data_IF_153915261180
#
_entry.id   IF_153915261180
#
_cell.length_a   1.000
_cell.length_b   1.000
_cell.length_c   1.000
_cell.angle_alpha   90.00
_cell.angle_beta   90.00
_cell.angle_gamma   90.00
#
_symmetry.space_group_name_H-M   'P 1'
#
loop_
_entity.id
_entity.type
_entity.pdbx_description
1 polymer ?
#
# COMPACT_ATOMS: atom_id res chain seq x y z
N UNK A 1 -6.98 4.19 -9.00
CA UNK A 1 -5.55 4.44 -8.86
C UNK A 1 -4.85 4.98 -9.80
N UNK A 2 -5.38 4.91 -10.91
CA UNK A 2 -4.78 6.21 -11.69
C UNK A 2 -5.31 7.54 -11.42
N UNK A 3 -6.39 7.52 -11.37
CA UNK A 3 -7.05 9.47 -10.83
C UNK A 3 -6.54 9.70 -9.86
N UNK A 4 -5.76 8.95 -8.39
CA UNK A 4 -4.71 9.07 -7.11
C UNK A 4 -3.61 9.26 -8.03
N UNK A 5 -3.11 8.59 -8.68
CA UNK A 5 -1.75 8.89 -9.24
C UNK A 5 -1.47 10.51 -9.20
N UNK A 6 -2.41 11.05 -10.40
CA UNK A 6 -2.64 12.68 -11.26
C UNK A 6 -3.34 13.38 -10.09
N UNK A 7 -3.38 13.38 -8.38
CA UNK A 7 -3.13 13.97 -7.70
C UNK A 7 -1.84 14.56 -7.01
N UNK A 8 -0.44 13.59 -7.09
CA UNK A 8 1.01 14.06 -7.51
C UNK A 8 1.26 15.38 -7.68
N UNK A 9 2.12 16.34 -7.10
CA UNK A 9 2.60 17.26 -7.63
C UNK A 9 3.93 17.10 -8.65
N UNK A 10 4.34 16.08 -8.88
CA UNK A 10 5.87 15.64 -9.66
C UNK A 10 5.40 14.06 -9.90
N UNK A 11 6.77 13.81 -10.34
CA UNK A 11 7.05 12.36 -10.91
C UNK A 11 6.60 11.38 -9.87
N UNK A 12 7.70 12.04 -8.85
CA UNK A 12 7.89 10.37 -7.96
C UNK A 12 6.76 10.68 -6.89
N UNK A 13 6.11 11.84 -6.61
CA UNK A 13 5.07 11.78 -5.92
C UNK A 13 4.02 11.05 -6.67
N UNK A 14 3.54 11.29 -7.75
CA UNK A 14 2.39 10.72 -8.61
C UNK A 14 2.81 8.94 -8.62
N UNK A 15 4.03 8.58 -8.93
CA UNK A 15 4.74 7.45 -9.33
C UNK A 15 4.54 6.57 -7.83
N UNK A 16 4.94 7.20 -6.47
CA UNK A 16 4.53 7.00 -5.22
C UNK A 16 3.05 6.71 -4.92
N UNK A 17 2.33 7.74 -4.99
CA UNK A 17 1.04 7.33 -4.76
C UNK A 17 0.02 6.27 -5.37
N UNK A 18 0.47 6.06 -7.15
CA UNK A 18 0.17 4.68 -7.67
C UNK A 18 0.16 3.68 -7.22
N UNK A 19 1.74 3.49 -6.51
CA UNK A 19 2.02 2.39 -6.33
C UNK A 19 1.53 2.00 -4.44
N UNK A 20 1.49 3.04 -3.90
CA UNK A 20 0.76 2.78 -2.53
C UNK A 20 -0.52 2.44 -2.43
N UNK A 21 -1.22 3.22 -3.56
CA UNK A 21 -3.13 3.29 -3.54
C UNK A 21 -3.15 1.85 -4.24
N UNK A 22 -2.63 1.13 -5.01
CA UNK A 22 -2.19 0.04 -5.78
C UNK A 22 -2.12 -1.29 -5.13
N UNK A 23 -1.38 -0.97 -3.94
CA UNK A 23 -1.01 -2.21 -3.26
C UNK A 23 -1.68 -2.05 -2.17
N UNK A 24 -1.97 -1.26 -1.34
CA UNK A 24 -3.36 -1.46 -0.52
C UNK A 24 -4.24 -2.25 -1.21
N UNK A 25 -4.51 -1.92 -2.51
CA UNK A 25 -6.19 -2.22 -2.96
C UNK A 25 -5.44 -3.50 -2.96
N UNK A 26 -4.34 -4.40 -3.59
CA UNK A 26 -3.73 -5.46 -3.83
C UNK A 26 -4.59 -6.51 -2.04
N UNK A 27 -3.49 -5.84 -1.23
CA UNK A 27 -3.30 -6.58 0.12
C UNK A 27 -4.97 -6.81 0.66
N UNK A 28 -6.07 -5.45 0.34
CA UNK A 28 -7.14 -5.48 0.77
C UNK A 28 -8.10 -6.55 -0.23
N UNK A 29 -8.18 -6.62 -1.35
CA UNK A 29 -8.76 -7.78 -2.16
C UNK A 29 -8.04 -9.78 -1.69
N UNK A 30 -6.94 -9.35 -1.44
CA UNK A 30 -6.49 -10.95 -0.33
C UNK A 30 -7.09 -10.89 0.89
N UNK A 31 -7.57 -10.01 1.45
CA UNK A 31 -8.72 -10.16 2.95
C UNK A 31 -9.67 -10.81 2.58
N UNK A 32 -10.65 -10.81 1.51
CA UNK A 32 -12.12 -10.82 1.18
C UNK A 32 -12.39 -11.99 0.37
N UNK A 33 -11.64 -13.07 0.02
CA UNK A 33 -12.07 -14.19 -0.57
C UNK A 33 -11.51 -15.68 -0.18
N UNK A 34 -12.54 -16.83 0.39
CA UNK A 34 -12.43 -17.75 0.84
C UNK A 34 -11.26 -18.51 -0.29
N UNK A 35 -11.56 -18.66 -1.49
CA UNK A 35 -10.33 -19.18 -2.24
C UNK A 35 -9.99 -18.49 -3.48
N UNK A 36 -8.76 -18.30 -2.96
CA UNK A 36 -7.68 -17.00 -3.59
C UNK A 36 -7.00 -17.91 -5.03
N UNK A 37 -7.25 -17.63 -6.55
CA UNK A 37 -5.79 -17.56 -7.09
C UNK A 37 -4.78 -16.79 -7.36
N UNK A 38 -4.14 -16.79 -6.17
CA UNK A 38 -3.15 -15.48 -6.57
C UNK A 38 -2.28 -15.65 -7.60
N UNK A 39 -1.80 -16.18 -8.78
CA UNK A 39 -1.66 -16.45 -9.99
C UNK A 39 -2.36 -15.62 -11.00
N UNK A 40 -3.38 -15.69 -11.07
CA UNK A 40 -4.31 -15.20 -11.69
C UNK A 40 -4.68 -13.45 -11.28
N UNK A 41 -4.62 -13.27 -9.95
CA UNK A 41 -4.19 -12.66 -9.41
C UNK A 41 -3.42 -11.10 -9.37
N UNK A 42 -2.40 -12.07 -9.32
CA UNK A 42 -0.78 -11.37 -9.90
C UNK A 42 -0.66 -11.25 -11.08
N UNK A 43 -1.23 -12.14 -12.05
CA UNK A 43 -1.10 -11.36 -13.47
C UNK A 43 -2.17 -10.72 -13.69
N UNK A 44 -3.02 -10.09 -13.49
CA UNK A 44 -4.40 -9.07 -13.41
C UNK A 44 -3.50 -8.01 -12.98
N UNK A 45 -2.59 -7.99 -12.35
CA UNK A 45 -2.18 -6.62 -11.06
C UNK A 45 -0.88 -6.70 -12.30
N UNK A 46 -0.37 -7.33 -12.82
CA UNK A 46 1.06 -6.86 -13.65
C UNK A 46 0.96 -6.52 -14.83
N UNK A 47 -0.50 -7.00 -15.26
CA UNK A 47 -0.90 -6.75 -16.55
C UNK A 47 -1.26 -4.73 -16.44
N UNK A 48 -2.12 -4.51 -15.77
CA UNK A 48 -2.38 -3.01 -14.93
C UNK A 48 -1.09 -2.51 -14.83
N UNK A 49 -0.17 -2.91 -14.15
CA UNK A 49 0.90 -2.24 -13.80
C UNK A 49 1.64 -1.66 -15.36
N UNK A 50 1.90 -3.18 -16.02
CA UNK A 50 2.38 -2.62 -17.17
C UNK A 50 1.78 -1.82 -17.87
N UNK A 51 0.65 -1.80 -17.86
CA UNK A 51 0.24 -0.47 -19.06
C UNK A 51 0.07 0.73 -18.58
N UNK A 52 -0.40 1.09 -16.87
CA UNK A 52 0.11 1.85 -16.25
C UNK A 52 1.58 2.76 -16.42
N UNK A 53 2.29 2.23 -16.17
CA UNK A 53 3.51 2.57 -15.87
C UNK A 53 4.89 1.90 -16.29
N UNK A 54 4.34 1.05 -17.16
CA UNK A 54 5.86 0.47 -17.74
C UNK A 54 6.63 -0.72 -17.27
N UNK A 55 7.31 -1.02 -18.31
CA UNK A 55 8.56 -2.07 -17.85
C UNK A 55 9.14 -2.15 -16.89
N UNK A 56 9.50 -2.57 -16.24
CA UNK A 56 10.49 -2.93 -14.44
C UNK A 56 9.57 -2.57 -13.44
N UNK A 57 8.09 -2.78 -13.62
CA UNK A 57 7.23 -2.80 -12.58
C UNK A 57 5.92 -3.90 -12.19
N UNK A 58 6.20 -4.52 -10.92
CA UNK A 58 5.34 -5.48 -10.94
C UNK A 58 4.58 -5.71 -9.70
N UNK A 59 3.73 -6.11 -9.04
CA UNK A 59 3.51 -6.23 -8.17
C UNK A 59 4.10 -6.24 -7.27
N UNK A 60 5.07 -7.46 -7.16
CA UNK A 60 6.08 -7.96 -5.86
C UNK A 60 6.79 -6.47 -5.94
N UNK A 61 7.51 -5.61 -6.91
CA UNK A 61 8.20 -4.14 -6.94
C UNK A 61 7.92 -3.09 -5.66
N UNK A 62 5.83 -3.20 -6.18
CA UNK A 62 4.47 -2.47 -5.13
C UNK A 62 5.24 -3.19 -3.94
N UNK A 63 5.06 -3.97 -3.69
CA UNK A 63 5.15 -4.39 -2.27
C UNK A 63 6.36 -4.54 -1.50
N UNK A 64 6.80 -4.06 -2.66
CA UNK A 64 8.70 -4.08 -1.64
C UNK A 64 8.65 -2.61 -1.91
N UNK A 65 8.43 -1.99 -2.24
CA UNK A 65 8.17 -0.36 -2.21
C UNK A 65 7.55 -0.09 -1.06
N UNK A 66 6.25 -0.88 -0.92
CA UNK A 66 5.28 -0.91 0.51
C UNK A 66 6.54 -0.81 1.60
N UNK A 67 7.12 -1.93 1.87
CA UNK A 67 8.08 -1.87 2.99
C UNK A 67 9.04 -1.34 3.65
N UNK A 68 9.08 0.12 2.57
CA UNK A 68 10.32 0.97 2.60
C UNK A 68 10.14 2.42 3.15
N UNK A 69 10.83 3.08 3.78
CA UNK A 69 10.40 4.43 4.23
C UNK A 69 9.74 5.31 3.33
N UNK A 70 9.45 5.39 1.99
CA UNK A 70 8.82 5.91 0.77
C UNK A 70 7.61 5.74 0.89
N UNK A 71 7.00 4.63 1.33
CA UNK A 71 5.94 4.74 1.87
C UNK A 71 5.05 5.21 2.78
N UNK A 72 6.05 5.51 3.83
CA UNK A 72 5.60 6.65 4.91
C UNK A 72 5.45 8.15 4.52
N UNK A 73 5.97 8.66 3.32
CA UNK A 73 5.55 9.71 2.99
C UNK A 73 4.72 9.83 2.38
N UNK A 74 4.35 8.78 1.81
CA UNK A 74 2.86 8.90 0.75
C UNK A 74 1.47 8.38 1.64
N UNK A 75 1.62 7.94 2.71
CA UNK A 75 0.55 7.60 3.59
C UNK A 75 0.39 8.54 4.67
N UNK A 76 1.35 9.51 5.04
CA UNK A 76 1.44 10.70 5.66
C UNK A 76 0.92 12.15 4.95
N UNK A 77 0.98 11.77 3.58
CA UNK A 77 0.08 13.39 2.73
C UNK A 77 -0.93 13.02 2.82
N UNK A 78 -1.39 14.30 3.27
CA UNK A 78 -2.91 14.58 3.33
C UNK A 78 -3.39 14.97 1.88
N UNK A 79 -2.74 15.05 0.53
CA UNK A 79 -3.58 14.77 -0.54
C UNK A 79 -3.47 13.66 -0.91
N UNK A 80 -2.66 12.33 -0.41
CA UNK A 80 -2.51 11.11 -0.96
C UNK A 80 -4.21 10.50 -0.34
N UNK A 81 -4.15 10.86 1.13
CA UNK A 81 -5.17 10.48 1.84
C UNK A 81 -6.60 10.93 1.25
N UNK A 82 -6.58 12.23 1.23
CA UNK A 82 -7.79 12.55 0.56
C UNK A 82 -8.34 12.33 -1.22
N UNK A 83 -7.60 12.02 -1.27
CA UNK A 83 -7.63 11.29 -2.61
C UNK A 83 -8.22 9.75 -3.39
N UNK A 84 -7.46 9.25 -1.94
CA UNK A 84 -7.44 7.86 -1.90
C UNK A 84 -8.59 7.50 -1.18
N UNK A 85 -9.47 8.53 0.17
CA UNK A 85 -10.63 7.95 0.51
C UNK A 85 -11.37 8.47 -0.22
N UNK A 86 -11.26 9.45 -1.23
CA UNK A 86 -12.00 9.89 -2.61
C UNK A 86 -12.82 8.95 -3.48
N UNK A 87 -11.64 8.16 -4.08
CA UNK A 87 -11.35 7.11 -4.97
C UNK A 87 -11.40 5.98 -5.15
N UNK A 88 -11.25 5.27 -3.68
CA UNK A 88 -11.01 3.93 -3.95
C UNK A 88 -11.84 3.64 -2.82
N UNK A 89 -13.08 3.73 -2.38
CA UNK A 89 -13.63 3.65 -1.19
C UNK A 89 -14.37 2.52 -0.49
N UNK A 90 -13.42 1.61 -1.56
CA UNK A 90 -13.31 -0.03 -1.02
C UNK A 90 -12.49 -0.33 -0.15
N UNK A 91 -11.62 0.60 0.23
CA UNK A 91 -10.11 0.49 1.03
C UNK A 91 -10.44 1.16 2.19
N UNK A 92 -10.84 1.36 3.15
CA UNK A 92 -11.26 2.41 4.21
C UNK A 92 -9.49 3.15 4.53
N UNK A 93 -9.75 4.71 4.90
CA UNK A 93 -8.34 5.10 5.19
C UNK A 93 -7.77 4.35 6.47
N UNK A 94 -8.30 3.82 7.65
CA UNK A 94 -8.16 3.70 8.68
C UNK A 94 -7.67 2.14 9.15
N UNK A 95 -7.50 1.31 7.38
CA UNK A 95 -7.54 0.03 7.33
C UNK A 95 -5.83 -0.11 7.11
N UNK A 96 -5.12 1.18 6.51
CA UNK A 96 -3.97 1.73 5.69
C UNK A 96 -2.81 0.99 6.93
N UNK A 97 -2.73 1.19 8.27
CA UNK A 97 -1.56 0.31 9.37
C UNK A 97 -1.46 -0.87 9.17
N UNK A 98 -3.25 -1.66 9.25
CA UNK A 98 -3.16 -2.78 9.27
C UNK A 98 -3.11 -3.26 8.03
N UNK A 99 -3.15 -3.05 6.58
CA UNK A 99 -2.51 -3.06 5.23
C UNK A 99 -1.06 -3.46 4.88
N UNK A 100 -0.30 -2.15 5.69
CA UNK A 100 1.08 -2.13 5.87
C UNK A 100 1.66 -3.12 6.46
N UNK A 101 0.76 -3.67 7.60
CA UNK A 101 1.90 -4.68 8.52
C UNK A 101 1.37 -5.71 7.89
N UNK A 102 0.30 -5.82 7.55
CA UNK A 102 -0.06 -7.44 6.65
C UNK A 102 1.34 -7.84 5.89
N UNK A 103 1.34 -6.67 4.60
CA UNK A 103 2.91 -6.76 4.00
C UNK A 103 3.67 -6.72 4.34
N UNK A 104 4.11 -6.42 5.72
CA UNK A 104 5.45 -6.16 6.87
C UNK A 104 5.95 -7.72 7.22
N UNK A 105 4.59 -8.52 7.88
CA UNK A 105 4.18 -9.48 8.27
C UNK A 105 4.62 -10.90 7.25
N UNK A 106 4.24 -10.91 5.66
CA UNK A 106 4.16 -11.93 4.64
C UNK A 106 5.81 -11.11 4.45
N UNK A 107 6.43 -9.89 4.19
CA UNK A 107 8.04 -9.91 4.21
C UNK A 107 8.89 -10.72 4.98
N UNK A 108 8.30 -10.84 6.35
CA UNK A 108 9.31 -11.22 7.02
C UNK A 108 9.29 -12.80 6.62
N UNK A 109 8.00 -13.42 6.89
CA UNK A 109 7.73 -15.00 6.72
C UNK A 109 8.56 -15.49 5.69
N UNK A 110 8.90 -14.70 4.70
CA UNK A 110 10.16 -14.64 3.13
C UNK A 110 11.45 -14.65 3.59
N UNK A 111 11.33 -13.31 4.16
CA UNK A 111 12.80 -13.23 4.05
C UNK A 111 13.61 -13.54 5.72
N UNK A 112 12.82 -13.84 6.63
CA UNK A 112 13.42 -14.28 7.77
C UNK A 112 14.06 -13.09 8.61
N UNK A 113 14.12 -11.86 8.11
CA UNK A 113 14.69 -10.85 8.80
C UNK A 113 13.71 -10.36 9.66
N UNK A 114 14.43 -9.07 10.89
CA UNK A 114 13.38 -8.56 11.28
C UNK A 114 13.18 -7.27 10.94
N UNK A 115 11.71 -7.43 11.34
CA UNK A 115 10.78 -6.18 10.46
C UNK A 115 10.84 -4.37 11.34
N UNK A 116 12.46 -4.32 11.48
CA UNK A 116 12.09 -3.34 12.53
C UNK A 116 12.30 -2.03 11.22
N UNK A 117 11.78 -0.92 11.24
CA UNK A 117 12.02 0.36 10.12
C UNK A 117 10.70 1.26 10.18
N UNK A 118 11.29 2.54 9.07
CA UNK A 118 10.20 2.90 9.42
C UNK A 118 8.87 3.02 9.02
N UNK A 119 8.50 1.89 8.44
CA UNK A 119 6.84 1.52 8.29
C UNK A 119 6.45 0.90 9.43
N UNK A 120 7.54 0.46 10.07
CA UNK A 120 7.00 -0.48 11.49
C UNK A 120 6.87 1.08 12.69
N UNK A 121 7.65 1.50 12.74
CA UNK A 121 7.83 3.07 13.49
C UNK A 121 6.15 3.60 13.16
N UNK A 122 5.73 3.51 12.08
CA UNK A 122 4.53 4.31 11.52
C UNK A 122 3.39 4.00 12.23
N UNK A 123 3.43 2.37 11.97
CA UNK A 123 2.44 1.03 12.50
C UNK A 123 2.05 1.53 13.51
N UNK A 124 3.52 1.48 14.90
CA UNK A 124 3.25 1.80 15.80
C UNK A 124 2.13 2.93 16.44
N UNK A 125 3.05 4.50 15.84
CA UNK A 125 2.63 5.24 15.80
C UNK A 125 1.23 5.44 15.72
N UNK A 126 0.67 4.99 14.67
CA UNK A 126 -0.63 4.87 14.43
C UNK A 126 -1.75 4.55 15.25
N UNK A 127 -1.07 3.32 15.87
CA UNK A 127 -1.72 2.17 16.98
C UNK A 127 -2.13 3.12 18.31
N UNK A 128 -0.74 3.97 19.23
CA UNK A 128 -0.69 4.81 20.10
C UNK A 128 -1.42 5.66 19.69
N UNK A 129 -1.79 6.25 18.62
CA UNK A 129 -2.61 7.25 18.77
C UNK A 129 -4.03 7.12 18.53
N UNK A 130 -4.39 6.45 17.80
CA UNK A 130 -6.30 5.30 18.31
C UNK A 130 -6.28 5.29 19.37
N UNK A 131 -5.48 4.29 20.22
CA UNK A 131 -5.57 4.28 21.96
C UNK A 131 -5.46 5.48 22.65
N UNK A 132 -5.07 7.01 22.24
CA UNK A 132 -5.03 7.69 22.90
C UNK A 132 -6.41 8.59 22.39
N UNK A 133 -7.07 7.94 21.36
CA UNK A 133 -8.22 8.66 20.86
C UNK A 133 -9.81 8.02 21.32
N UNK A 134 -9.57 6.62 22.06
CA UNK A 134 -10.44 5.80 22.40
C UNK A 134 -10.34 6.36 24.10
N UNK A 135 -9.46 6.37 24.68
CA UNK A 135 -9.44 6.89 26.12
C UNK A 135 -10.08 8.38 26.64
#
# INVERSE_FOLDING_TARGET
MLAVMQAGVDRSEATGFFRTALGLFYLSSLMTKETLDFKQIDRDYNRFIYHAIGKGHTITSVLQYMSGEKVVRVVESKRFLKSFGELCTEVPVESIPFLLGLNLGVAKDISKIDVRGPVADYIERQRQLREEADS
#
